data_IF_581861813010
#
_entry.id   IF_581861813010
#
_cell.length_a   1.000
_cell.length_b   1.000
_cell.length_c   1.000
_cell.angle_alpha   90.00
_cell.angle_beta   90.00
_cell.angle_gamma   90.00
#
_symmetry.space_group_name_H-M   'P 1'
#
loop_
_entity.id
_entity.type
_entity.pdbx_description
1 polymer ?
#
# COMPACT_ATOMS: atom_id res chain seq x y z
N UNK A 1 -8.16 -0.42 -5.28
CA UNK A 1 -7.76 -1.75 -4.73
C UNK A 1 -6.83 -1.96 -3.66
N UNK A 2 -5.46 -1.43 -4.26
CA UNK A 2 -4.67 -1.49 -2.64
C UNK A 2 -4.87 -0.66 -1.37
N UNK A 3 -5.26 0.89 -1.62
CA UNK A 3 -5.76 1.59 -0.24
C UNK A 3 -6.65 1.49 0.29
N UNK A 4 -7.60 0.15 -0.64
CA UNK A 4 -8.98 -0.13 0.23
C UNK A 4 -8.54 -1.29 1.32
N UNK A 5 -7.16 -2.87 0.29
CA UNK A 5 -6.90 -3.49 1.29
C UNK A 5 -6.10 -2.92 2.76
N UNK A 6 -5.50 -1.74 2.50
CA UNK A 6 -4.63 -0.99 3.81
C UNK A 6 -5.69 -0.69 4.35
N UNK A 7 -7.07 -0.16 3.85
CA UNK A 7 -7.70 0.33 4.75
C UNK A 7 -7.99 1.63 5.04
N UNK A 8 -6.94 2.44 4.44
CA UNK A 8 -6.54 4.01 4.83
C UNK A 8 -7.79 5.24 4.08
N UNK A 9 -8.32 4.56 3.13
CA UNK A 9 -9.94 5.45 2.51
C UNK A 9 -10.57 5.99 3.81
N UNK A 10 -10.80 4.98 5.15
CA UNK A 10 -12.12 5.78 6.30
C UNK A 10 -11.43 7.04 6.73
N UNK A 11 -9.91 6.68 6.49
CA UNK A 11 -9.24 8.13 7.91
C UNK A 11 -9.37 9.51 7.04
N UNK A 12 -9.32 9.40 5.36
CA UNK A 12 -8.70 10.54 4.86
C UNK A 12 -9.92 10.95 3.67
N UNK A 13 -9.71 12.07 3.62
CA UNK A 13 -10.38 12.96 2.56
C UNK A 13 -9.69 12.80 1.34
N UNK A 14 -8.49 12.49 1.31
CA UNK A 14 -7.30 12.68 0.51
C UNK A 14 -6.63 11.19 -0.24
N UNK A 15 -7.76 10.30 -0.16
CA UNK A 15 -7.91 9.39 -1.35
C UNK A 15 -6.51 7.84 -0.03
N UNK A 16 -6.37 8.66 1.24
CA UNK A 16 -5.44 7.83 1.95
C UNK A 16 -3.88 8.33 2.17
N UNK A 17 -3.89 8.86 1.12
CA UNK A 17 -2.45 9.57 1.03
C UNK A 17 -1.73 10.16 2.25
N UNK A 18 -2.69 11.14 3.42
CA UNK A 18 -2.31 11.12 4.45
C UNK A 18 -2.18 10.34 5.52
N UNK A 19 -2.26 8.89 5.61
CA UNK A 19 -2.91 8.23 7.03
C UNK A 19 -1.47 7.46 6.90
N UNK A 20 -1.44 7.36 8.56
CA UNK A 20 -0.75 6.62 9.59
C UNK A 20 -0.96 4.98 9.49
N UNK A 21 -0.25 4.55 9.69
CA UNK A 21 -0.74 3.04 10.91
C UNK A 21 -1.28 3.57 11.66
N UNK A 22 -2.18 2.97 11.85
CA UNK A 22 -3.89 3.36 13.30
C UNK A 22 -4.87 4.08 12.96
N UNK A 23 -3.94 4.98 11.75
CA UNK A 23 -6.03 5.70 11.61
C UNK A 23 -5.57 6.90 11.83
N UNK A 24 -4.74 7.51 12.48
CA UNK A 24 -4.49 9.29 12.32
C UNK A 24 -3.82 9.65 11.11
N UNK A 25 -3.68 10.87 10.61
CA UNK A 25 -3.51 11.74 9.49
C UNK A 25 -2.17 12.37 9.71
N UNK A 26 -1.15 12.69 9.00
CA UNK A 26 -0.46 13.50 8.60
C UNK A 26 -0.11 14.49 7.77
N UNK A 27 -0.15 16.02 8.15
CA UNK A 27 0.03 17.03 7.07
C UNK A 27 0.90 17.52 6.28
N UNK A 28 1.66 17.26 6.28
CA UNK A 28 2.86 17.68 5.00
C UNK A 28 3.54 16.40 4.78
N UNK A 29 3.70 16.34 3.32
CA UNK A 29 4.33 15.50 2.15
C UNK A 29 5.70 15.53 2.06
N UNK A 30 6.28 16.58 2.65
CA UNK A 30 8.03 16.82 2.09
C UNK A 30 8.68 15.47 2.28
N UNK A 31 8.74 14.72 3.38
CA UNK A 31 9.08 13.33 3.81
C UNK A 31 7.93 12.67 4.23
N UNK A 32 8.66 11.45 4.09
CA UNK A 32 7.67 10.42 5.15
C UNK A 32 7.69 10.41 6.57
N UNK A 33 6.65 10.74 7.20
CA UNK A 33 6.37 10.82 8.55
C UNK A 33 7.54 10.50 9.92
N UNK A 34 7.90 9.20 9.40
CA UNK A 34 8.81 8.49 10.39
C UNK A 34 8.41 8.46 11.64
N UNK A 35 6.94 8.31 12.12
CA UNK A 35 6.47 8.17 13.05
C UNK A 35 5.81 6.77 13.34
N UNK A 36 6.96 6.28 14.41
CA UNK A 36 6.50 4.67 15.14
C UNK A 36 5.43 4.26 15.75
N UNK A 37 4.32 4.11 15.67
CA UNK A 37 3.06 3.64 16.00
C UNK A 37 3.15 2.22 16.73
N UNK A 38 3.11 2.06 18.17
CA UNK A 38 2.61 1.04 18.87
C UNK A 38 1.25 0.64 18.24
N UNK A 39 0.87 -0.39 17.68
CA UNK A 39 -0.21 -1.28 17.08
C UNK A 39 -0.93 -2.65 18.38
N UNK A 40 -1.64 -2.52 19.85
CA UNK A 40 -1.59 -3.36 20.57
C UNK A 40 -1.88 -4.76 19.73
N UNK A 41 -3.45 -4.40 18.96
CA UNK A 41 -3.96 -5.63 18.53
C UNK A 41 -3.02 -6.65 17.47
N UNK A 42 -1.90 -6.11 17.55
CA UNK A 42 -0.94 -6.71 16.61
C UNK A 42 0.26 -6.68 17.91
N UNK A 43 0.81 -6.47 18.79
CA UNK A 43 1.56 -6.14 19.48
C UNK A 43 2.95 -5.93 18.77
N UNK A 44 2.98 -5.40 17.95
CA UNK A 44 3.95 -4.31 17.11
C UNK A 44 3.89 -3.26 17.13
N UNK A 45 5.60 -2.56 16.67
CA UNK A 45 5.79 -1.03 16.35
C UNK A 45 5.72 -1.11 14.85
N UNK A 46 5.38 -0.23 14.06
CA UNK A 46 5.05 0.28 12.51
C UNK A 46 5.07 2.04 12.64
N UNK A 47 6.13 2.03 11.32
CA UNK A 47 6.25 3.23 10.30
C UNK A 47 5.26 2.96 9.35
N UNK A 48 4.51 2.44 9.20
CA UNK A 48 3.39 2.34 8.01
C UNK A 48 2.68 3.52 7.95
N UNK A 49 2.89 4.33 6.29
CA UNK A 49 2.28 5.87 6.73
C UNK A 49 1.88 5.72 4.77
N UNK A 50 0.86 6.60 4.48
CA UNK A 50 0.57 6.93 3.41
C UNK A 50 -0.39 5.77 2.81
N UNK A 51 -0.98 6.26 0.91
CA UNK A 51 -1.96 5.44 0.59
C UNK A 51 -1.75 3.80 0.35
N UNK A 52 -0.47 3.54 0.62
CA UNK A 52 -0.14 1.75 0.26
C UNK A 52 0.83 1.70 1.61
N UNK A 53 0.75 2.51 2.94
CA UNK A 53 1.60 2.33 4.21
C UNK A 53 3.07 1.44 4.14
N UNK A 54 3.91 2.43 3.59
CA UNK A 54 5.27 2.52 3.53
C UNK A 54 5.79 2.54 4.79
N UNK A 55 6.45 1.40 4.91
CA UNK A 55 7.43 1.64 5.92
C UNK A 55 8.75 2.45 5.98
N UNK A 56 9.25 3.10 6.83
CA UNK A 56 10.03 3.91 6.69
C UNK A 56 11.44 3.30 6.29
N UNK A 57 11.69 2.30 6.20
CA UNK A 57 13.18 1.40 5.60
C UNK A 57 12.43 1.35 4.19
N UNK A 58 11.63 0.78 3.97
CA UNK A 58 11.59 0.69 2.90
C UNK A 58 11.19 2.08 1.98
N UNK A 59 10.58 2.93 2.29
CA UNK A 59 10.36 4.20 1.75
C UNK A 59 11.85 4.92 1.53
N UNK A 60 12.68 4.46 2.14
CA UNK A 60 14.16 5.05 2.40
C UNK A 60 14.98 4.71 0.83
N UNK A 61 14.60 3.74 0.91
CA UNK A 61 15.29 2.82 -0.04
C UNK A 61 14.64 3.20 -1.61
N UNK A 62 13.19 2.90 -1.72
CA UNK A 62 12.82 3.89 -2.79
C UNK A 62 12.87 5.39 -3.51
N UNK A 63 13.13 6.16 -2.13
CA UNK A 63 12.82 7.49 -2.39
C UNK A 63 14.10 7.74 -3.37
N UNK A 64 15.55 7.12 -2.71
CA UNK A 64 16.76 7.34 -2.84
C UNK A 64 17.56 6.87 -4.56
N UNK A 65 16.81 5.52 -4.52
CA UNK A 65 16.93 5.00 -5.79
C UNK A 65 16.08 5.02 -7.19
N UNK A 66 14.34 6.08 -6.61
CA UNK A 66 13.86 7.09 -7.76
C UNK A 66 13.91 7.99 -7.73
N UNK A 67 14.85 8.72 -6.48
CA UNK A 67 15.33 9.77 -6.81
C UNK A 67 13.93 10.30 -6.17
N UNK A 68 12.78 10.01 -5.41
CA UNK A 68 11.37 10.91 -5.42
C UNK A 68 11.40 12.00 -4.53
N UNK A 69 11.06 13.48 -5.06
CA UNK A 69 11.43 14.54 -4.12
C UNK A 69 10.89 14.85 -3.53
N UNK A 70 9.63 13.92 -2.93
CA UNK A 70 9.04 14.06 -1.45
C UNK A 70 8.04 13.18 -1.07
N UNK A 71 7.45 13.20 -0.20
CA UNK A 71 6.70 11.70 0.20
C UNK A 71 4.99 12.40 -0.28
N UNK A 72 4.67 13.27 -1.27
CA UNK A 72 3.73 13.81 -2.16
C UNK A 72 2.63 12.12 -2.66
N UNK A 73 1.51 12.23 -3.24
CA UNK A 73 0.69 11.30 -3.60
C UNK A 73 1.55 10.30 -5.08
N UNK A 74 1.83 12.01 -5.71
CA UNK A 74 2.91 11.31 -6.78
C UNK A 74 3.88 10.14 -6.91
N UNK A 75 4.60 10.79 -5.29
CA UNK A 75 6.20 10.22 -5.26
C UNK A 75 5.70 8.75 -4.67
N UNK A 76 4.35 8.19 -3.75
CA UNK A 76 3.82 7.79 -2.99
C UNK A 76 3.23 6.54 -4.19
N UNK A 77 2.99 6.61 -5.49
CA UNK A 77 2.66 5.91 -6.84
C UNK A 77 3.45 5.65 -7.05
N UNK A 78 4.48 6.12 -7.52
CA UNK A 78 5.79 5.76 -8.42
C UNK A 78 6.22 4.97 -7.41
N UNK A 79 6.41 4.96 -6.13
CA UNK A 79 7.25 3.79 -5.56
C UNK A 79 5.99 2.57 -5.39
N UNK A 80 4.81 2.88 -5.31
CA UNK A 80 4.11 1.74 -5.40
C UNK A 80 3.85 0.62 -6.62
N UNK A 81 4.00 1.51 -7.34
CA UNK A 81 4.19 0.72 -9.02
C UNK A 81 6.07 0.44 -8.93
N UNK A 82 6.69 0.73 -8.44
CA UNK A 82 8.27 0.03 -8.22
C UNK A 82 8.16 -1.34 -8.00
N UNK A 83 7.33 -1.42 -6.78
CA UNK A 83 6.87 -2.66 -5.84
C UNK A 83 6.29 -3.46 -6.44
N UNK A 84 5.40 -3.29 -7.40
CA UNK A 84 4.54 -4.18 -8.19
C UNK A 84 5.38 -4.38 -9.33
N UNK A 85 6.15 -3.90 -9.96
CA UNK A 85 7.20 -3.94 -10.63
C UNK A 85 8.15 -5.24 -10.45
N UNK A 86 8.99 -4.91 -9.12
CA UNK A 86 9.56 -5.73 -8.41
C UNK A 86 9.11 -6.92 -7.81
N UNK A 87 8.08 -7.15 -7.96
CA UNK A 87 7.47 -8.70 -7.12
C UNK A 87 6.64 -9.64 -8.91
N UNK A 88 7.16 -8.63 -10.11
CA UNK A 88 6.34 -9.02 -10.98
C UNK A 88 4.89 -8.57 -11.62
N UNK A 89 4.23 -8.42 -10.18
CA UNK A 89 2.59 -8.16 -10.55
C UNK A 89 1.89 -7.31 -11.46
N UNK A 90 3.36 -6.02 -11.83
CA UNK A 90 3.22 -5.01 -12.83
C UNK A 90 2.64 -5.54 -14.12
N UNK A 91 3.43 -6.83 -14.38
CA UNK A 91 2.94 -7.65 -15.77
C UNK A 91 1.60 -8.16 -15.90
N UNK A 92 1.28 -8.62 -14.54
CA UNK A 92 0.04 -9.70 -14.43
C UNK A 92 -0.96 -8.34 -14.57
N UNK A 93 -0.93 -7.01 -13.97
CA UNK A 93 -1.77 -6.31 -14.06
C UNK A 93 -2.11 -5.51 -15.85
N UNK A 94 -1.36 -5.59 -16.24
CA UNK A 94 -1.25 -5.04 -17.68
C UNK A 94 -2.15 -6.29 -18.38
N UNK A 95 -2.00 -7.28 -17.99
CA UNK A 95 -2.89 -8.80 -18.83
C UNK A 95 -4.22 -8.70 -18.19
N UNK A 96 -4.96 -8.17 -17.17
CA UNK A 96 -5.69 -8.26 -16.36
C UNK A 96 -5.83 -9.57 -15.18
N UNK A 97 -4.74 -9.89 -14.99
CA UNK A 97 -4.69 -11.53 -14.16
C UNK A 97 -4.14 -10.74 -12.81
N UNK A 98 -5.48 -10.15 -12.31
CA UNK A 98 -5.58 -9.56 -10.89
C UNK A 98 -5.08 -10.55 -10.21
N UNK A 99 -5.81 -11.53 -9.78
CA UNK A 99 -5.79 -12.71 -9.34
C UNK A 99 -4.58 -13.09 -8.94
N UNK A 100 -3.21 -12.76 -9.88
CA UNK A 100 -1.80 -13.21 -9.81
C UNK A 100 -0.98 -12.52 -9.37
N UNK A 101 -1.77 -11.24 -9.94
CA UNK A 101 -0.62 -9.82 -9.35
C UNK A 101 -1.10 -9.91 -7.37
N UNK A 102 -2.34 -9.99 -7.07
CA UNK A 102 -2.24 -9.80 -5.60
C UNK A 102 -1.60 -10.98 -5.22
N UNK A 103 -1.70 -12.54 -5.88
CA UNK A 103 -0.53 -13.44 -5.15
C UNK A 103 0.80 -12.95 -5.04
N UNK A 104 1.35 -12.31 -6.17
CA UNK A 104 2.66 -11.80 -6.24
C UNK A 104 3.12 -10.79 -5.45
N UNK A 105 2.11 -10.18 -5.09
CA UNK A 105 2.33 -8.98 -4.23
C UNK A 105 2.15 -8.83 -2.48
N UNK A 106 1.73 -9.86 -2.09
CA UNK A 106 0.91 -10.05 -0.83
C UNK A 106 2.35 -9.94 0.48
N UNK A 107 3.78 -10.18 -0.26
CA UNK A 107 4.91 -10.10 0.44
C UNK A 107 5.24 -8.40 0.73
N UNK A 108 4.54 -7.46 0.55
CA UNK A 108 4.58 -6.32 0.60
C UNK A 108 3.89 -5.81 1.32
N UNK A 109 2.43 -6.10 0.95
CA UNK A 109 1.05 -5.16 1.90
C UNK A 109 0.84 -6.67 2.21
N UNK A 110 0.94 -6.57 3.73
CA UNK A 110 0.28 -7.24 4.90
C UNK A 110 -1.40 -7.58 4.51
N UNK A 111 -1.99 -6.29 4.04
CA UNK A 111 -3.70 -6.41 4.22
C UNK A 111 -3.92 -7.77 2.81
N UNK A 112 -3.11 -8.27 1.97
CA UNK A 112 -3.19 -9.27 0.49
C UNK A 112 -3.84 -10.44 1.15
N UNK A 113 -4.11 -11.21 0.72
CA UNK A 113 -4.62 -12.66 0.85
C UNK A 113 -3.28 -13.58 1.26
N UNK A 114 -3.28 -14.27 1.98
CA UNK A 114 -2.05 -15.35 1.97
C UNK A 114 -0.82 -14.57 2.75
N UNK A 115 -0.66 -13.26 3.11
CA UNK A 115 0.33 -12.45 3.25
C UNK A 115 0.79 -13.24 4.43
N UNK A 116 0.27 -14.07 5.38
CA UNK A 116 1.00 -14.59 6.78
C UNK A 116 1.44 -13.77 7.72
N UNK A 117 1.22 -12.06 7.74
CA UNK A 117 1.75 -11.52 8.60
C UNK A 117 1.07 -11.92 10.05
N UNK A 118 0.14 -11.71 10.41
CA UNK A 118 -0.52 -12.30 11.72
C UNK A 118 -1.20 -10.76 11.50
N UNK A 119 -1.54 -10.59 10.23
CA UNK A 119 -2.45 -8.62 10.27
C UNK A 119 -3.79 -9.47 10.12
N UNK A 120 -4.50 -8.41 9.76
CA UNK A 120 -5.86 -8.14 9.07
C UNK A 120 -5.62 -8.24 7.43
N UNK A 121 -6.30 -9.45 6.83
CA UNK A 121 -6.24 -9.53 5.56
C UNK A 121 -7.67 -9.45 4.67
N UNK A 122 -7.28 -8.96 3.07
CA UNK A 122 -8.80 -8.55 2.85
C UNK A 122 -8.93 -9.84 1.93
N UNK A 123 -10.00 -10.43 1.27
CA UNK A 123 -10.82 -11.63 0.88
C UNK A 123 -10.00 -11.46 -0.24
N UNK A 124 -9.51 -11.87 -1.37
CA UNK A 124 -9.59 -11.57 -2.64
C UNK A 124 -10.63 -11.30 -4.10
N UNK A 125 -12.07 -12.07 -3.14
CA UNK A 125 -12.92 -11.83 -4.05
C UNK A 125 -13.46 -10.10 -3.68
N UNK A 126 -12.92 -9.72 -2.43
CA UNK A 126 -13.37 -8.77 -2.30
C UNK A 126 -12.80 -7.10 -3.26
N UNK A 127 -11.34 -7.88 -3.11
CA UNK A 127 -10.38 -6.95 -3.78
C UNK A 127 -10.61 -7.05 -5.37
N UNK A 128 -10.74 -8.32 -5.99
CA UNK A 128 -11.01 -8.20 -7.60
C UNK A 128 -12.61 -7.21 -7.89
N UNK A 129 -13.68 -7.27 -6.78
CA UNK A 129 -14.15 -6.32 -6.96
C UNK A 129 -14.34 -4.96 -7.21
N UNK A 130 -13.42 -4.67 -6.37
CA UNK A 130 -12.61 -3.03 -5.94
C UNK A 130 -12.13 -2.78 -6.83
N UNK A 131 -11.25 -3.61 -7.19
CA UNK A 131 -10.88 -3.28 -8.70
C UNK A 131 -11.46 -3.00 -9.94
N UNK A 132 -12.46 -3.58 -10.65
CA UNK A 132 -13.67 -3.84 -11.50
C UNK A 132 -14.56 -2.49 -11.15
N UNK A 133 -14.91 -1.97 -9.68
CA UNK A 133 -15.46 -0.74 -9.55
C UNK A 133 -14.69 0.35 -9.84
N UNK A 134 -13.24 0.22 -9.38
CA UNK A 134 -12.28 1.34 -9.98
C UNK A 134 -12.06 1.30 -11.85
N UNK A 135 -13.06 0.70 -12.18
CA UNK A 135 -12.67 0.65 -13.84
C UNK A 135 -11.55 -0.43 -14.10
N UNK A 136 -10.89 -1.09 -13.80
CA UNK A 136 -9.88 -1.95 -13.86
C UNK A 136 -10.64 -3.59 -14.60
N UNK A 137 -10.21 -3.83 -15.75
CA UNK A 137 -10.29 -5.22 -16.57
C UNK A 137 -9.84 -6.54 -15.57
N UNK A 138 -10.96 -7.23 -15.65
CA UNK A 138 -9.79 -8.40 -15.26
C UNK A 138 -10.04 -9.58 -16.16
N UNK A 139 -9.40 -10.10 -16.63
CA UNK A 139 -9.45 -11.40 -17.52
C UNK A 139 -9.35 -12.51 -17.64
#
# INVERSE_FOLDING_TARGET
>A
MLAHAEGVERFSTLGGYDVLVGGNTFTSYNEHPRKLVWLPKYRINSTAAGRYQFLWKTWNSLRNRLRLPDFGPASQDRAAIELLRETGALADIKQGWISSAVRKSRKTWASLPEAGYGQREVPLEVLLAVYEKAGGQIA
#
